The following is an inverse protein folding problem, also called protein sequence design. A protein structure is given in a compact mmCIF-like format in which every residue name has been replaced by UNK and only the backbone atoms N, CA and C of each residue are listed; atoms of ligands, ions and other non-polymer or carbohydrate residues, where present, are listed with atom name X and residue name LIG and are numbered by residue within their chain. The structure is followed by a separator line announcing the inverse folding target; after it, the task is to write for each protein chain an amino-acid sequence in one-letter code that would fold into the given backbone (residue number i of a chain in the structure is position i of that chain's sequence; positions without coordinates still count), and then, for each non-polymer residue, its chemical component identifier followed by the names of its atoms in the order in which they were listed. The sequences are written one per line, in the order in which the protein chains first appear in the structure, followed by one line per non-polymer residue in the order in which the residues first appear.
data_IF_828362193123
#
_entry.id   IF_828362193123
#
_cell.length_a   1.000
_cell.length_b   1.000
_cell.length_c   1.000
_cell.angle_alpha   90.00
_cell.angle_beta   90.00
_cell.angle_gamma   90.00
#
_symmetry.space_group_name_H-M   'P 1'
#
loop_
_entity.id
_entity.type
_entity.pdbx_description
1 polymer ?
#
# COMPACT_ATOMS: atom_id res chain seq x y z
N UNK A 1 28.97 -15.60 14.49
CA UNK A 1 28.83 -14.31 15.26
C UNK A 1 27.08 -13.50 14.86
N UNK A 2 26.50 -13.39 15.80
CA UNK A 2 25.79 -13.07 15.32
C UNK A 2 24.63 -11.56 14.96
N UNK A 3 23.96 -10.92 14.41
CA UNK A 3 23.41 -9.81 14.44
C UNK A 3 23.02 -8.58 15.30
N UNK A 4 22.94 -7.61 15.51
CA UNK A 4 22.18 -7.13 16.90
C UNK A 4 21.18 -6.54 16.10
N UNK A 5 20.08 -6.09 16.89
CA UNK A 5 18.79 -5.73 16.49
C UNK A 5 18.77 -4.72 15.48
N UNK A 6 19.91 -3.67 15.76
CA UNK A 6 19.43 -2.37 14.80
C UNK A 6 20.15 -2.88 13.63
N UNK A 7 21.11 -3.46 13.20
CA UNK A 7 21.59 -3.65 12.51
C UNK A 7 20.91 -3.55 11.01
N UNK A 8 21.61 -2.92 10.20
CA UNK A 8 20.75 -2.32 8.76
C UNK A 8 20.39 -3.51 7.99
N UNK A 9 20.96 -4.53 8.01
CA UNK A 9 21.07 -5.70 7.13
C UNK A 9 19.54 -6.15 7.51
N UNK A 10 19.45 -6.64 8.49
CA UNK A 10 18.14 -7.17 9.35
C UNK A 10 16.84 -5.96 9.05
N UNK A 11 17.22 -4.77 9.72
CA UNK A 11 16.37 -3.70 9.68
C UNK A 11 15.58 -3.87 7.95
N UNK A 12 16.70 -4.08 6.70
CA UNK A 12 16.05 -3.81 5.34
C UNK A 12 15.01 -5.38 5.35
N UNK A 13 15.19 -6.51 5.82
CA UNK A 13 14.56 -7.72 5.50
C UNK A 13 13.69 -7.66 6.28
N UNK A 14 13.54 -6.60 7.33
CA UNK A 14 12.28 -6.77 8.59
C UNK A 14 11.24 -5.37 7.54
N UNK A 15 11.73 -4.65 6.75
CA UNK A 15 10.62 -4.22 6.05
C UNK A 15 10.07 -4.91 4.81
N UNK A 16 10.84 -5.30 4.13
CA UNK A 16 10.32 -6.25 3.44
C UNK A 16 9.25 -7.39 3.56
N UNK A 17 9.22 -8.02 4.89
CA UNK A 17 8.50 -8.88 5.69
C UNK A 17 7.34 -7.72 5.68
N UNK A 18 7.20 -6.67 6.53
CA UNK A 18 6.10 -6.21 6.67
C UNK A 18 5.54 -5.51 5.42
N UNK A 19 5.97 -5.51 4.20
CA UNK A 19 5.65 -5.05 2.62
C UNK A 19 4.74 -6.15 2.47
N UNK A 20 5.33 -7.83 2.66
CA UNK A 20 4.67 -8.46 2.80
C UNK A 20 3.20 -9.05 3.25
N UNK A 21 3.20 -8.85 4.38
CA UNK A 21 2.12 -8.83 5.39
C UNK A 21 1.42 -8.16 5.52
N UNK A 22 1.54 -7.00 4.74
CA UNK A 22 1.18 -5.42 3.76
C UNK A 22 -0.51 -6.13 3.22
N UNK A 23 0.22 -6.23 1.86
CA UNK A 23 -0.47 -7.52 0.77
C UNK A 23 -1.19 -8.41 0.86
N UNK A 24 -0.72 -9.45 1.98
CA UNK A 24 -1.28 -11.03 1.48
C UNK A 24 -2.40 -10.48 3.14
N UNK A 25 -2.02 -9.81 3.69
CA UNK A 25 -3.24 -10.14 5.26
C UNK A 25 -4.03 -8.39 5.44
N UNK A 26 -3.51 -7.46 5.25
CA UNK A 26 -3.67 -6.38 5.99
C UNK A 26 -4.46 -5.90 4.86
N UNK A 27 -4.31 -5.75 3.58
CA UNK A 27 -5.25 -5.17 2.19
C UNK A 27 -6.61 -6.24 2.16
N UNK A 28 -6.27 -7.54 2.03
CA UNK A 28 -7.45 -8.28 2.06
C UNK A 28 -8.54 -8.19 2.85
N UNK A 29 -7.63 -8.41 4.49
CA UNK A 29 -8.84 -7.55 5.50
C UNK A 29 -9.71 -6.12 5.25
N UNK A 30 -9.00 -5.57 4.95
CA UNK A 30 -9.10 -3.84 4.87
C UNK A 30 -10.31 -4.08 3.49
N UNK A 31 -10.19 -4.50 2.66
CA UNK A 31 -11.46 -4.78 1.93
C UNK A 31 -12.49 -5.82 1.94
N UNK A 32 -12.16 -6.33 2.82
CA UNK A 32 -13.64 -7.10 3.18
C UNK A 32 -13.94 -6.52 4.33
N UNK A 33 -13.32 -5.98 5.30
CA UNK A 33 -14.13 -4.73 6.28
C UNK A 33 -14.80 -3.65 5.50
N UNK A 34 -14.13 -3.35 3.98
CA UNK A 34 -15.08 -2.24 3.72
C UNK A 34 -16.45 -2.58 2.97
N UNK A 35 -16.01 -4.19 2.19
CA UNK A 35 -17.48 -4.39 1.75
C UNK A 35 -18.46 -4.57 2.88
N UNK A 36 -18.24 -5.24 3.87
CA UNK A 36 -18.82 -5.23 4.72
C UNK A 36 -19.53 -4.16 5.52
N UNK A 37 -19.14 -2.67 5.75
CA UNK A 37 -19.58 -1.44 5.59
C UNK A 37 -20.59 -1.22 4.07
N UNK A 38 -20.05 -1.10 3.73
CA UNK A 38 -21.01 -1.17 1.92
C UNK A 38 -22.20 -1.80 2.29
N UNK A 39 -22.48 -3.23 2.60
CA UNK A 39 -23.50 -3.97 2.56
C UNK A 39 -24.63 -3.44 3.74
N UNK A 40 -23.78 -2.88 4.72
CA UNK A 40 -24.90 -2.73 5.92
C UNK A 40 -25.61 -0.96 5.80
N UNK A 41 -24.66 -0.44 5.09
CA UNK A 41 -25.36 0.69 4.41
C UNK A 41 -26.33 0.63 3.69
N UNK A 42 -26.69 -0.33 3.08
CA UNK A 42 -27.32 -0.46 1.89
C UNK A 42 -28.25 -1.36 2.59
N UNK A 43 -28.37 -2.07 3.64
CA UNK A 43 -29.11 -2.15 4.46
C UNK A 43 -29.52 -3.87 4.12
N UNK A 44 -28.03 -4.11 3.45
CA UNK A 44 -28.35 -6.11 3.18
C UNK A 44 -27.78 -6.55 4.33
N UNK A 45 -27.52 -8.19 4.56
CA UNK A 45 -27.21 -8.67 5.41
C UNK A 45 -25.95 -9.00 5.51
N UNK A 46 -25.01 -8.42 6.04
CA UNK A 46 -23.38 -8.43 6.51
C UNK A 46 -22.73 -9.60 7.05
N UNK A 47 -23.83 -10.92 7.29
CA UNK A 47 -23.37 -12.08 7.37
C UNK A 47 -23.50 -12.56 6.05
N UNK A 48 -23.61 -12.31 5.46
CA UNK A 48 -23.40 -13.69 3.95
C UNK A 48 -22.46 -14.12 3.78
N UNK A 49 -21.40 -14.19 4.31
CA UNK A 49 -19.86 -14.68 3.77
C UNK A 49 -19.43 -15.46 4.97
N UNK A 50 -20.75 -15.60 6.35
CA UNK A 50 -20.71 -16.69 7.04
C UNK A 50 -21.41 -17.56 6.71
N UNK A 51 -22.15 -17.74 6.14
CA UNK A 51 -23.38 -18.35 5.79
C UNK A 51 -22.85 -19.76 4.87
N UNK A 52 -22.49 -20.56 5.88
CA UNK A 52 -21.72 -21.99 4.69
C UNK A 52 -22.69 -22.47 4.10
N UNK A 53 -22.35 -23.21 2.51
CA UNK A 53 -23.32 -23.54 1.81
C UNK A 53 -23.62 -25.23 2.29
N UNK A 54 -25.17 -25.62 2.04
CA UNK A 54 -25.37 -27.02 3.00
C UNK A 54 -24.17 -27.90 2.15
N UNK A 55 -24.28 -29.04 3.21
CA UNK A 55 -23.10 -29.87 2.87
C UNK A 55 -23.90 -30.92 1.66
N UNK A 56 -23.18 -30.96 0.75
CA UNK A 56 -23.76 -32.41 -0.47
C UNK A 56 -24.33 -33.40 -0.16
N UNK A 57 -23.42 -34.31 0.92
CA UNK A 57 -22.91 -35.45 1.50
C UNK A 57 -24.40 -36.45 2.24
N UNK A 58 -24.99 -34.67 3.27
CA UNK A 58 -26.50 -34.86 3.63
C UNK A 58 -27.51 -34.61 3.09
N UNK A 59 -27.36 -33.66 2.25
CA UNK A 59 -28.26 -33.07 1.48
C UNK A 59 -28.47 -33.25 -0.42
N UNK A 60 -28.16 -34.73 -0.42
CA UNK A 60 -27.78 -34.48 -2.22
C UNK A 60 -28.51 -34.27 -2.84
N UNK A 61 -30.10 -34.28 -2.87
CA UNK A 61 -30.98 -33.39 -3.49
C UNK A 61 -30.87 -31.94 -4.05
N UNK A 62 -30.15 -31.38 -2.81
CA UNK A 62 -30.40 -30.03 -2.45
C UNK A 62 -29.33 -29.46 -3.99
N UNK A 63 -29.65 -28.75 -5.14
CA UNK A 63 -28.74 -28.39 -5.84
C UNK A 63 -27.97 -27.07 -5.56
N UNK A 64 -28.05 -26.12 -4.35
CA UNK A 64 -27.21 -25.30 -3.63
C UNK A 64 -26.07 -25.87 -2.68
N UNK A 65 -26.34 -27.59 -2.18
CA UNK A 65 -25.36 -28.00 -1.86
C UNK A 65 -23.89 -28.22 -2.14
N UNK A 66 -22.82 -28.22 -1.14
CA UNK A 66 -21.57 -28.30 -2.14
C UNK A 66 -21.08 -29.50 -1.37
N UNK A 67 -19.94 -29.95 -1.90
CA UNK A 67 -19.08 -31.11 -1.18
C UNK A 67 -18.14 -30.28 -0.81
N UNK A 68 -18.24 -30.55 0.22
CA UNK A 68 -16.94 -30.44 1.62
C UNK A 68 -15.81 -30.49 1.30
N UNK A 69 -14.46 -29.66 0.80
CA UNK A 69 -13.59 -29.61 0.26
C UNK A 69 -12.12 -29.05 1.52
N UNK A 70 -11.58 -29.47 1.99
CA UNK A 70 -10.20 -29.43 2.91
C UNK A 70 -9.83 -28.42 2.09
N UNK A 71 -9.80 -26.49 2.27
CA UNK A 71 -8.44 -25.75 1.70
C UNK A 71 -7.54 -25.97 2.19
N UNK A 72 -6.53 -26.37 2.08
CA UNK A 72 -5.01 -26.01 2.74
C UNK A 72 -4.95 -24.48 2.55
N UNK A 73 -4.72 -23.84 3.48
CA UNK A 73 -4.21 -21.96 3.58
C UNK A 73 -2.40 -22.20 3.82
N UNK A 74 -2.50 -21.41 2.18
CA UNK A 74 -1.44 -21.21 2.41
C UNK A 74 -0.49 -20.30 2.93
N UNK A 75 0.17 -21.10 4.35
CA UNK A 75 1.25 -20.26 5.19
C UNK A 75 1.76 -18.94 4.29
N UNK A 76 2.14 -17.98 4.98
CA UNK A 76 3.30 -16.81 4.58
C UNK A 76 4.39 -17.28 4.85
N UNK A 77 5.96 -17.13 4.04
CA UNK A 77 6.48 -17.77 4.28
C UNK A 77 7.43 -16.61 4.03
N UNK A 78 8.57 -16.53 5.20
CA UNK A 78 9.46 -15.45 5.31
C UNK A 78 10.71 -15.43 5.33
N UNK A 79 10.91 -16.92 4.60
CA UNK A 79 12.50 -17.04 3.78
C UNK A 79 12.78 -15.86 2.74
N UNK A 80 14.02 -15.37 2.67
CA UNK A 80 14.29 -14.64 1.65
C UNK A 80 14.35 -14.90 -0.03
N UNK A 81 14.07 -16.09 -0.15
CA UNK A 81 13.84 -17.08 -1.51
C UNK A 81 12.38 -16.54 -1.82
N UNK A 82 11.53 -16.37 -0.78
CA UNK A 82 10.07 -16.64 -1.01
C UNK A 82 9.53 -15.23 -1.02
N UNK A 83 10.08 -13.98 -0.50
CA UNK A 83 10.05 -12.84 -0.34
C UNK A 83 10.22 -11.62 -1.64
N UNK A 84 9.11 -10.72 -1.88
CA UNK A 84 8.93 -10.04 -2.96
C UNK A 84 10.31 -9.06 -2.88
N UNK A 85 10.93 -8.44 -4.22
CA UNK A 85 12.05 -7.21 -3.74
C UNK A 85 12.83 -7.95 -2.51
N UNK A 86 13.28 -9.24 -2.00
CA UNK A 86 14.21 -9.72 -1.32
C UNK A 86 15.66 -9.33 -2.01
N UNK A 87 15.92 -9.44 -3.54
CA UNK A 87 16.72 -9.32 -4.09
C UNK A 87 17.34 -7.91 -3.90
N UNK A 88 16.83 -7.22 -3.52
CA UNK A 88 17.26 -5.64 -3.68
C UNK A 88 17.67 -5.45 -2.48
N UNK A 89 17.46 -6.16 -1.19
CA UNK A 89 18.01 -5.96 -0.26
C UNK A 89 19.35 -6.07 0.42
N UNK A 90 19.57 -7.33 -0.77
CA UNK A 90 21.03 -8.36 -0.32
C UNK A 90 22.15 -7.02 -0.35
N UNK A 91 23.66 -7.41 0.19
CA UNK A 91 24.88 -6.85 0.49
C UNK A 91 25.05 -6.65 -1.04
N UNK A 92 25.76 -5.22 -1.78
CA UNK A 92 26.23 -5.02 -2.85
C UNK A 92 25.41 -4.15 -3.56
N UNK A 93 23.86 -4.38 -3.53
CA UNK A 93 23.09 -3.49 -4.25
C UNK A 93 23.13 -2.06 -3.92
N UNK A 94 22.91 -1.11 -4.90
CA UNK A 94 23.06 0.13 -5.27
C UNK A 94 21.91 0.33 -4.19
N UNK A 95 21.80 1.58 -3.58
CA UNK A 95 21.02 2.25 -2.64
C UNK A 95 20.56 3.34 -2.69
N UNK A 96 21.02 4.40 -3.20
CA UNK A 96 20.88 5.51 -3.39
C UNK A 96 20.69 5.98 -4.46
N UNK A 97 19.17 6.06 -5.11
CA UNK A 97 19.17 6.97 -6.16
C UNK A 97 18.99 8.13 -6.46
N UNK A 98 19.69 9.26 -7.40
CA UNK A 98 19.81 10.37 -7.63
C UNK A 98 18.35 11.26 -7.82
N UNK A 99 17.98 12.10 -8.05
CA UNK A 99 16.52 12.64 -7.40
C UNK A 99 15.55 12.36 -8.83
N UNK A 100 16.25 12.71 -10.14
CA UNK A 100 15.89 12.30 -11.05
C UNK A 100 15.75 10.71 -11.37
N UNK A 101 16.93 10.10 -10.90
CA UNK A 101 16.33 8.23 -10.95
C UNK A 101 15.49 8.46 -9.83
N UNK A 102 14.78 8.78 -9.09
CA UNK A 102 13.64 8.60 -8.14
C UNK A 102 12.61 8.53 -8.91
N UNK A 103 12.39 9.65 -9.40
CA UNK A 103 11.28 10.70 -10.39
C UNK A 103 11.02 9.46 -11.87
N UNK A 104 12.07 9.17 -12.56
CA UNK A 104 11.98 7.93 -13.33
C UNK A 104 11.45 6.80 -13.05
N UNK A 105 12.12 6.27 -12.24
CA UNK A 105 11.42 5.01 -10.82
C UNK A 105 10.18 5.22 -10.81
N UNK A 106 9.87 5.90 -10.45
CA UNK A 106 8.14 6.61 -9.89
C UNK A 106 7.19 6.45 -11.55
N UNK A 107 7.86 6.92 -12.29
CA UNK A 107 6.86 7.47 -13.29
C UNK A 107 7.10 5.94 -14.30
N UNK A 108 7.74 4.58 -14.15
CA UNK A 108 7.76 3.49 -14.69
C UNK A 108 7.04 2.49 -14.20
N UNK A 109 6.89 2.44 -12.29
CA UNK A 109 6.50 1.41 -11.87
C UNK A 109 4.94 2.16 -11.56
N UNK A 110 4.84 3.24 -11.84
CA UNK A 110 3.33 3.29 -11.74
C UNK A 110 3.07 4.22 -10.48
N UNK A 111 2.12 5.31 -10.16
CA UNK A 111 1.48 5.39 -8.76
C UNK A 111 0.55 4.28 -8.19
N UNK A 112 1.39 3.67 -7.56
CA UNK A 112 1.38 2.56 -6.90
C UNK A 112 0.75 3.28 -5.47
N UNK A 113 -0.25 3.54 -5.01
CA UNK A 113 -0.63 4.37 -3.53
C UNK A 113 0.27 4.09 -2.46
N UNK A 114 0.53 2.62 -2.26
CA UNK A 114 1.09 2.01 -0.68
C UNK A 114 2.55 3.01 -0.74
N UNK A 115 3.39 3.57 -1.84
CA UNK A 115 4.54 4.04 -1.43
C UNK A 115 4.79 5.63 -0.79
N UNK A 116 3.32 6.01 -0.95
CA UNK A 116 3.61 7.61 -0.54
C UNK A 116 2.26 8.05 0.12
N UNK A 117 1.51 7.00 1.22
CA UNK A 117 0.47 7.44 2.32
C UNK A 117 1.32 8.79 3.67
N UNK A 118 2.75 9.17 3.21
CA UNK A 118 2.92 10.12 4.54
C UNK A 118 2.39 11.46 3.71
N UNK A 119 0.99 12.13 4.37
CA UNK A 119 0.82 13.14 4.38
C UNK A 119 1.08 13.96 4.55
N UNK A 120 2.33 14.07 5.51
CA UNK A 120 3.29 14.89 6.19
C UNK A 120 4.56 15.32 4.74
N UNK A 121 5.03 14.51 4.05
CA UNK A 121 6.06 14.78 3.11
C UNK A 121 5.47 15.06 2.21
N UNK A 122 4.32 15.11 1.34
CA UNK A 122 3.42 16.14 0.44
C UNK A 122 3.35 17.15 1.18
N UNK A 123 2.75 17.20 2.52
CA UNK A 123 2.49 18.85 2.62
C UNK A 123 3.98 19.32 2.78
N UNK A 124 4.96 18.92 3.28
CA UNK A 124 6.31 19.34 3.27
C UNK A 124 6.84 19.90 1.83
N UNK A 125 6.78 18.90 0.39
CA UNK A 125 6.97 19.51 -0.62
C UNK A 125 6.11 20.78 -1.29
N UNK A 126 4.85 20.58 -0.49
CA UNK A 126 3.83 21.47 -1.08
C UNK A 126 4.53 23.09 -0.24
N UNK A 127 4.90 23.36 0.69
CA UNK A 127 5.20 24.25 1.26
C UNK A 127 6.61 24.89 1.14
N UNK A 128 7.91 23.61 0.36
CA UNK A 128 8.98 23.68 0.21
C UNK A 128 8.62 24.56 -1.49
N UNK A 129 7.94 24.06 -1.97
CA UNK A 129 7.30 24.83 -2.95
C UNK A 129 6.40 26.12 -3.20
N UNK A 130 5.67 26.14 -2.50
CA UNK A 130 5.09 27.52 -1.89
C UNK A 130 6.34 29.15 -1.62
N UNK A 131 7.06 28.11 -0.88
CA UNK A 131 8.29 29.38 0.04
C UNK A 131 9.59 29.16 -1.59
N UNK A 132 9.49 28.66 -2.10
CA UNK A 132 10.58 28.11 -3.56
C UNK A 132 10.47 30.23 -3.94
N UNK A 133 11.72 30.75 -4.24
CA UNK A 133 12.15 31.87 -4.53
C UNK A 133 11.77 32.61 -5.99
N UNK A 134 11.06 31.41 -6.51
CA UNK A 134 10.10 31.17 -7.83
C UNK A 134 8.44 31.76 -8.04
N UNK A 135 8.47 30.85 -7.40
CA UNK A 135 6.92 30.97 -6.81
C UNK A 135 6.76 31.99 -6.11
N UNK A 136 7.48 32.42 -5.45
CA UNK A 136 7.23 33.57 -4.21
C UNK A 136 7.11 35.03 -5.31
N UNK A 137 8.38 34.93 -6.59
CA UNK A 137 8.42 36.07 -7.59
C UNK A 137 7.21 36.52 -8.11
N UNK A 138 7.00 34.81 -8.50
CA UNK A 138 5.84 35.17 -9.63
C UNK A 138 4.25 35.40 -9.14
N UNK A 139 4.05 35.14 -7.17
CA UNK A 139 2.87 35.87 -6.97
C UNK A 139 2.96 37.37 -6.46
N UNK A 140 4.62 37.76 -6.11
CA UNK A 140 4.45 39.01 -6.13
C UNK A 140 4.12 40.33 -7.14
N UNK A 141 4.68 39.38 -8.50
CA UNK A 141 4.45 39.77 -9.93
C UNK A 141 2.72 39.71 -9.79
N UNK A 142 2.10 39.39 -9.57
CA UNK A 142 0.93 38.94 -9.66
C UNK A 142 -0.11 40.47 -8.48
N UNK A 143 0.36 40.30 -7.74
CA UNK A 143 0.62 41.25 -6.51
C UNK A 143 0.44 43.01 -7.06
N UNK A 144 1.61 43.30 -7.63
CA UNK A 144 1.97 43.90 -8.52
C UNK A 144 1.15 44.73 -10.00
N UNK A 145 0.90 43.59 -10.24
CA UNK A 145 -0.34 43.80 -11.64
C UNK A 145 -1.39 43.92 -11.24
N UNK A 146 -1.93 43.12 -9.86
CA UNK A 146 -3.60 43.83 -9.75
C UNK A 146 -3.43 45.32 -8.90
N UNK A 147 -2.27 45.59 -8.30
CA UNK A 147 -2.32 46.74 -7.90
C UNK A 147 -2.52 48.10 -8.82
N UNK A 148 -2.05 48.08 -10.17
CA UNK A 148 -1.83 48.39 -11.58
C UNK A 148 -3.03 48.63 -12.05
N UNK A 149 -4.30 47.60 -12.11
CA UNK A 149 -5.41 47.56 -12.56
C UNK A 149 -6.85 48.28 -12.01
N UNK A 150 -6.25 48.61 -10.28
CA UNK A 150 -7.17 49.38 -9.23
C UNK A 150 -6.94 51.06 -9.34
N UNK A 151 -6.35 51.33 -10.35
CA UNK A 151 -6.71 52.62 -10.71
C UNK A 151 -7.04 53.39 -12.14
#
# INVERSE_FOLDING_TARGET
MAKGLRSKVKRRFRTIKRVHVNEVIEKPNLKKLNNKIKLMLNNKNIYEDLIKPPNKFLYPEDERAVIPQHKVTKKIDFRSEALPLSGLVTVGNRRKYSLNEKIELKNEMGNNPNFYDNIEVSKIIDDMHKRSREVMKKINKKEDKNEKRDF
#
